data_IF_805911097811
#
_entry.id   IF_805911097811
#
_cell.length_a   1.000
_cell.length_b   1.000
_cell.length_c   1.000
_cell.angle_alpha   90.00
_cell.angle_beta   90.00
_cell.angle_gamma   90.00
#
_symmetry.space_group_name_H-M   'P 1'
#
loop_
_entity.id
_entity.type
_entity.pdbx_description
1 polymer ?
#
# COMPACT_ATOMS: atom_id res chain seq x y z
N UNK A 1 4.65 -21.03 -18.87
CA UNK A 1 4.37 -20.07 -17.81
C UNK A 1 3.83 -21.80 -16.68
N UNK A 2 4.24 -21.61 -15.23
CA UNK A 2 4.13 -22.59 -14.61
C UNK A 2 2.85 -22.37 -14.15
N UNK A 3 1.94 -23.06 -13.88
CA UNK A 3 0.48 -23.04 -13.49
C UNK A 3 0.58 -24.22 -12.25
N UNK A 4 0.06 -23.34 -10.92
CA UNK A 4 -0.29 -23.86 -9.12
C UNK A 4 -1.72 -23.97 -9.39
N UNK A 5 -2.49 -24.66 -8.98
CA UNK A 5 -3.68 -25.11 -8.41
C UNK A 5 -3.69 -25.49 -6.63
N UNK A 6 -3.32 -24.85 -5.64
CA UNK A 6 -4.14 -24.99 -4.75
C UNK A 6 -5.08 -25.07 -3.92
N UNK A 7 -5.62 -26.00 -3.27
CA UNK A 7 -7.13 -26.50 -2.77
C UNK A 7 -6.86 -26.23 -1.36
N UNK A 8 -7.99 -25.75 -0.77
CA UNK A 8 -8.00 -25.61 1.00
C UNK A 8 -7.09 -24.19 1.45
N UNK A 9 -7.20 -23.46 0.18
CA UNK A 9 -7.05 -21.56 0.65
C UNK A 9 -7.79 -21.01 0.18
N UNK A 10 -7.80 -19.76 1.28
CA UNK A 10 -9.08 -18.50 1.67
C UNK A 10 -8.56 -17.37 2.35
N UNK A 11 -8.98 -16.39 1.53
CA UNK A 11 -8.95 -15.03 2.18
C UNK A 11 -9.22 -15.13 3.76
N UNK A 12 -8.16 -14.98 4.53
CA UNK A 12 -9.02 -14.54 5.81
C UNK A 12 -9.31 -13.26 5.90
N UNK A 13 -8.60 -12.34 5.98
CA UNK A 13 -9.02 -10.78 5.81
C UNK A 13 -8.08 -9.90 5.21
N UNK A 14 -7.94 -8.32 4.91
CA UNK A 14 -7.59 -7.56 4.59
C UNK A 14 -7.49 -6.49 5.25
N UNK A 15 -6.37 -5.67 5.56
CA UNK A 15 -6.55 -4.49 6.25
C UNK A 15 -5.53 -3.38 5.44
N UNK A 16 -5.41 -2.35 5.79
CA UNK A 16 -4.62 -1.03 4.80
C UNK A 16 -4.61 0.24 6.06
N UNK A 17 -3.36 0.61 5.51
CA UNK A 17 -2.98 1.44 6.32
C UNK A 17 -2.08 2.62 5.43
N UNK A 18 -2.66 3.86 5.68
CA UNK A 18 -2.52 4.98 4.77
C UNK A 18 -1.91 6.14 5.15
N UNK A 19 -0.59 6.91 4.76
CA UNK A 19 -0.62 8.61 5.83
C UNK A 19 -2.01 9.06 5.72
N UNK A 20 -1.61 10.36 6.45
CA UNK A 20 -2.55 10.88 6.64
C UNK A 20 -2.55 12.58 5.99
N UNK A 21 -1.86 12.79 5.40
CA UNK A 21 -1.87 14.17 4.45
C UNK A 21 -2.36 13.39 3.35
N UNK A 22 -3.27 13.86 2.87
CA UNK A 22 -4.49 13.77 1.62
C UNK A 22 -3.94 15.40 0.61
N UNK A 23 -3.27 15.05 -0.75
CA UNK A 23 -3.35 15.80 -1.90
C UNK A 23 -4.32 15.27 -3.09
N UNK A 24 -4.80 16.79 -3.33
CA UNK A 24 -5.67 16.28 -4.54
C UNK A 24 -4.74 16.80 -5.94
N UNK A 25 -4.94 16.39 -7.25
CA UNK A 25 -4.44 16.27 -8.21
C UNK A 25 -4.17 17.83 -8.79
N UNK A 26 -5.32 18.91 -8.37
CA UNK A 26 -4.98 20.14 -8.45
C UNK A 26 -4.45 20.99 -7.52
N UNK A 27 -3.33 20.22 -6.89
CA UNK A 27 -2.37 21.10 -5.69
C UNK A 27 -1.18 21.00 -6.20
N UNK A 28 -0.87 19.68 -7.08
CA UNK A 28 0.41 19.68 -8.15
C UNK A 28 0.68 20.58 -8.83
N UNK A 29 1.93 21.66 -8.54
CA UNK A 29 1.91 22.34 -9.55
C UNK A 29 2.16 21.94 -10.54
N UNK A 30 2.62 21.01 -11.71
CA UNK A 30 3.00 20.89 -12.76
C UNK A 30 1.36 20.24 -13.41
N UNK A 31 0.43 20.28 -12.95
CA UNK A 31 -1.21 20.51 -13.69
C UNK A 31 -1.71 21.96 -13.53
N UNK A 32 -2.03 22.48 -14.78
CA UNK A 32 -3.15 23.06 -15.20
C UNK A 32 -4.55 23.01 -14.16
N UNK A 33 -5.42 23.79 -13.51
CA UNK A 33 -6.62 23.13 -13.20
C UNK A 33 -7.70 22.31 -14.72
N UNK A 34 -7.79 22.84 -15.84
CA UNK A 34 -7.98 22.13 -17.10
C UNK A 34 -7.78 20.27 -16.80
N UNK A 35 -5.74 20.33 -17.17
CA UNK A 35 -5.27 19.06 -16.92
C UNK A 35 -5.66 18.08 -15.67
N UNK A 36 -5.66 19.23 -14.86
CA UNK A 36 -6.16 18.44 -13.28
C UNK A 36 -7.95 17.58 -13.22
N UNK A 37 -8.16 18.53 -14.37
CA UNK A 37 -9.91 18.06 -13.85
C UNK A 37 -10.09 17.16 -15.21
N UNK A 38 -9.15 16.85 -16.25
CA UNK A 38 -9.03 15.95 -17.31
C UNK A 38 -8.70 14.72 -16.62
N UNK A 39 -7.40 14.86 -16.15
CA UNK A 39 -6.39 13.39 -15.73
C UNK A 39 -7.42 13.17 -14.29
N UNK A 40 -8.17 13.61 -13.22
CA UNK A 40 -9.22 13.22 -12.84
C UNK A 40 -10.36 12.66 -13.09
N UNK A 41 -10.87 13.04 -14.43
CA UNK A 41 -12.38 12.42 -15.21
C UNK A 41 -11.46 11.05 -15.76
N UNK A 42 -10.12 11.09 -16.17
CA UNK A 42 -9.82 9.87 -17.20
C UNK A 42 -9.44 8.53 -16.32
N UNK A 43 -8.19 9.28 -15.53
CA UNK A 43 -7.97 8.42 -14.20
C UNK A 43 -8.62 7.77 -13.34
N UNK A 44 -9.62 8.68 -12.34
CA UNK A 44 -10.55 8.11 -11.36
C UNK A 44 -9.80 8.44 -10.09
N UNK A 45 -8.61 9.28 -10.31
CA UNK A 45 -7.84 9.12 -8.79
C UNK A 45 -7.69 11.08 -9.03
N UNK A 46 -8.70 11.20 -7.74
CA UNK A 46 -8.99 12.32 -7.50
C UNK A 46 -8.34 12.84 -5.83
N UNK A 47 -7.49 12.42 -4.99
CA UNK A 47 -6.64 12.38 -4.07
C UNK A 47 -5.74 11.38 -3.74
N UNK A 48 -4.78 11.71 -3.09
CA UNK A 48 -3.61 10.63 -2.75
C UNK A 48 -3.54 10.95 -1.41
N UNK A 49 -3.08 9.99 -0.67
CA UNK A 49 -2.31 10.03 0.35
C UNK A 49 -0.60 9.71 -0.05
N UNK A 50 -0.15 10.96 0.70
CA UNK A 50 1.33 11.16 0.47
C UNK A 50 2.17 10.74 1.91
N UNK A 51 2.49 9.91 2.08
CA UNK A 51 3.94 9.80 2.97
C UNK A 51 5.08 10.93 3.09
N UNK A 52 4.94 11.17 4.29
CA UNK A 52 6.09 12.33 4.76
C UNK A 52 7.52 11.48 4.57
N UNK A 53 8.32 12.50 4.46
CA UNK A 53 9.64 11.82 4.43
C UNK A 53 10.62 10.85 4.86
N UNK A 54 9.97 10.76 6.11
CA UNK A 54 10.31 9.97 7.16
C UNK A 54 9.62 8.51 7.50
N UNK A 55 9.20 8.22 6.27
CA UNK A 55 7.89 7.25 6.39
C UNK A 55 8.13 6.03 5.45
N UNK A 56 9.03 5.28 5.40
CA UNK A 56 8.70 4.27 4.24
C UNK A 56 7.68 3.57 3.37
N UNK A 57 7.43 2.66 2.94
CA UNK A 57 6.40 1.52 2.45
C UNK A 57 6.54 0.41 3.30
N UNK A 58 7.49 0.08 3.97
CA UNK A 58 7.57 -0.80 5.37
C UNK A 58 6.68 -0.52 6.66
N UNK A 59 7.06 0.65 6.89
CA UNK A 59 6.18 1.24 8.08
C UNK A 59 4.97 1.15 7.59
N UNK A 60 3.92 1.51 7.07
CA UNK A 60 2.72 1.50 5.96
C UNK A 60 2.33 -0.04 6.22
N UNK A 61 3.50 -1.39 5.72
CA UNK A 61 2.96 -2.46 5.42
C UNK A 61 3.05 -2.98 6.84
N UNK A 62 3.82 -2.48 7.91
CA UNK A 62 3.54 -2.95 9.44
C UNK A 62 2.48 -2.59 10.05
N UNK A 63 2.39 -1.57 9.74
CA UNK A 63 0.94 -0.94 10.77
C UNK A 63 -0.35 -1.61 10.01
N UNK A 64 -0.01 -1.86 8.50
CA UNK A 64 -1.53 -2.88 8.00
C UNK A 64 -1.56 -3.99 8.67
N UNK A 65 -0.28 -4.99 8.91
CA UNK A 65 -0.05 -6.24 9.12
C UNK A 65 -0.45 -6.72 10.68
N UNK A 66 -0.04 -5.90 11.46
CA UNK A 66 -0.14 -5.36 13.06
C UNK A 66 -1.75 -5.67 13.41
N UNK A 67 -2.13 -4.53 12.51
CA UNK A 67 -3.80 -4.37 12.69
C UNK A 67 -4.61 -5.53 12.30
N UNK A 68 -3.90 -6.15 11.20
CA UNK A 68 -4.83 -7.46 10.40
C UNK A 68 -5.03 -8.22 11.85
N UNK A 69 -3.52 -8.97 11.81
CA UNK A 69 -3.48 -10.03 13.38
C UNK A 69 -4.29 -9.73 14.29
N UNK A 70 -4.51 -8.47 14.56
CA UNK A 70 -5.31 -8.10 16.04
C UNK A 70 -6.25 -8.48 15.96
N UNK A 71 -7.38 -7.98 14.76
CA UNK A 71 -8.32 -8.17 13.89
C UNK A 71 -8.90 -9.26 13.79
N UNK A 72 -7.91 -9.96 13.97
CA UNK A 72 -7.92 -11.98 13.45
C UNK A 72 -7.79 -12.65 14.45
N UNK A 73 -7.56 -12.11 15.44
CA UNK A 73 -6.63 -12.38 16.93
C UNK A 73 -5.07 -13.73 16.51
N UNK A 74 -4.96 -13.42 15.68
CA UNK A 74 -3.62 -14.32 15.65
C UNK A 74 -2.02 -14.14 16.30
N UNK A 75 -2.05 -14.94 16.22
CA UNK A 75 -0.11 -14.51 16.94
C UNK A 75 0.73 -14.41 15.72
N UNK A 76 1.82 -13.46 16.24
CA UNK A 76 2.65 -13.27 14.80
C UNK A 76 4.04 -14.50 14.45
N UNK A 77 3.48 -15.36 16.11
CA UNK A 77 4.55 -16.49 15.32
C UNK A 77 3.97 -17.36 14.53
N UNK A 78 2.55 -17.27 14.77
CA UNK A 78 1.45 -18.49 13.55
C UNK A 78 2.00 -18.44 12.39
N UNK A 79 2.32 -17.09 11.60
CA UNK A 79 2.87 -16.61 10.27
C UNK A 79 4.04 -17.65 9.95
N UNK A 80 3.81 -18.11 9.27
CA UNK A 80 4.72 -18.81 8.54
C UNK A 80 5.76 -18.97 7.06
N UNK A 81 4.98 -17.72 6.37
CA UNK A 81 5.78 -17.03 5.22
C UNK A 81 5.14 -15.39 5.67
N UNK A 82 6.00 -14.90 5.01
CA UNK A 82 5.56 -12.76 4.73
C UNK A 82 6.19 -13.07 3.20
N UNK A 83 5.35 -12.20 2.77
CA UNK A 83 5.50 -11.96 1.26
C UNK A 83 5.63 -9.81 1.73
N UNK A 84 6.73 -9.45 0.98
CA UNK A 84 6.36 -8.48 0.66
C UNK A 84 6.79 -7.84 -0.59
N UNK A 85 5.93 -6.73 -1.31
CA UNK A 85 6.14 -6.14 -2.40
C UNK A 85 6.14 -4.50 -2.61
N UNK A 86 7.33 -3.94 -2.95
CA UNK A 86 7.18 -2.37 -3.06
C UNK A 86 7.83 -2.02 -4.00
N UNK A 87 7.71 -1.04 -4.98
CA UNK A 87 8.65 -0.33 -5.83
C UNK A 87 9.78 0.47 -4.95
N UNK A 88 9.58 1.13 -3.92
CA UNK A 88 9.73 1.63 -3.22
C UNK A 88 10.46 0.88 -2.11
N UNK A 89 11.74 -0.06 -2.09
CA UNK A 89 12.24 -0.38 -0.85
C UNK A 89 12.99 0.65 -0.31
N UNK A 90 13.06 0.37 1.14
CA UNK A 90 14.01 1.16 2.42
C UNK A 90 15.00 1.45 2.03
N UNK A 91 15.74 0.37 1.22
CA UNK A 91 17.13 0.31 0.92
C UNK A 91 17.05 -0.62 -0.55
N UNK A 92 18.22 0.30 -0.81
CA UNK A 92 18.72 0.23 -2.71
C UNK A 92 19.19 -1.56 -2.65
N UNK A 93 20.48 -1.51 -1.39
CA UNK A 93 20.97 -3.27 -1.53
C UNK A 93 21.42 -2.99 0.03
N UNK A 94 21.09 -4.26 0.67
CA UNK A 94 20.25 -4.99 0.19
C UNK A 94 18.66 -4.78 0.14
N UNK A 95 17.61 -5.00 -0.83
CA UNK A 95 16.17 -4.89 -1.04
C UNK A 95 15.81 -5.10 0.48
N UNK A 96 14.75 -4.36 1.04
CA UNK A 96 13.88 -4.77 1.82
C UNK A 96 13.25 -5.82 2.36
#
# INVERSE_FOLDING_TARGET
>A
MARWRIKNVGMKGVAMAVPENVVKTSDFDFFSQEEAEVFDNTVGIKRRHIAPDNMCASDMCQAAAEKLLEELGWERDSIDVLLFESVTGDYRTPPT
#
